data_IF_271181671900
#
_entry.id   IF_271181671900
#
_cell.length_a   1.000
_cell.length_b   1.000
_cell.length_c   1.000
_cell.angle_alpha   90.00
_cell.angle_beta   90.00
_cell.angle_gamma   90.00
#
_symmetry.space_group_name_H-M   'P 1'
#
loop_
_entity.id
_entity.type
_entity.pdbx_description
1 polymer ?
#
# COMPACT_ATOMS: atom_id res chain seq x y z
N UNK A 1 30.26 -3.49 2.21
CA UNK A 1 29.68 -2.99 1.15
C UNK A 1 29.09 -4.28 0.28
N UNK A 2 29.79 -5.20 0.43
CA UNK A 2 28.78 -6.17 -0.69
C UNK A 2 27.55 -6.63 -0.39
N UNK A 3 27.64 -6.97 0.99
CA UNK A 3 26.46 -7.80 1.83
C UNK A 3 25.40 -6.28 1.35
N UNK A 4 25.66 -4.97 1.15
CA UNK A 4 24.60 -4.07 1.29
C UNK A 4 24.15 -4.05 -0.15
N UNK A 5 24.92 -4.09 -0.71
CA UNK A 5 25.07 -4.42 -2.62
C UNK A 5 24.11 -5.21 -2.49
N UNK A 6 24.48 -7.01 -2.35
CA UNK A 6 24.04 -8.22 -2.49
C UNK A 6 22.37 -7.97 -2.12
N UNK A 7 22.30 -7.53 -0.54
CA UNK A 7 21.15 -7.38 -0.27
C UNK A 7 20.27 -6.27 -0.35
N UNK A 8 20.68 -5.34 -1.18
CA UNK A 8 19.34 -4.50 -2.15
C UNK A 8 18.95 -5.21 -3.23
N UNK A 9 20.06 -6.03 -3.93
CA UNK A 9 19.88 -6.83 -5.02
C UNK A 9 18.82 -7.48 -4.82
N UNK A 10 18.78 -8.19 -3.56
CA UNK A 10 18.07 -9.57 -3.55
C UNK A 10 16.63 -8.45 -3.15
N UNK A 11 16.70 -7.43 -2.40
CA UNK A 11 15.09 -7.18 -1.92
C UNK A 11 14.54 -6.72 -3.24
N UNK A 12 15.48 -6.09 -4.34
CA UNK A 12 14.28 -5.44 -5.59
C UNK A 12 13.80 -7.02 -6.15
N UNK A 13 14.44 -8.05 -5.94
CA UNK A 13 14.27 -9.62 -6.84
C UNK A 13 12.47 -9.67 -6.09
N UNK A 14 13.05 -9.83 -4.64
CA UNK A 14 11.83 -9.91 -3.83
C UNK A 14 10.43 -9.30 -3.75
N UNK A 15 10.90 -7.94 -4.18
CA UNK A 15 9.96 -7.05 -4.33
C UNK A 15 9.02 -7.43 -6.11
N UNK A 16 9.52 -7.65 -6.58
CA UNK A 16 9.23 -7.01 -7.90
C UNK A 16 8.46 -9.00 -7.86
N UNK A 17 9.48 -10.41 -7.92
CA UNK A 17 8.43 -11.57 -7.72
C UNK A 17 7.47 -11.40 -6.69
N UNK A 18 7.43 -11.00 -5.33
CA UNK A 18 6.90 -11.27 -4.38
C UNK A 18 5.28 -10.15 -5.12
N UNK A 19 5.75 -9.10 -5.88
CA UNK A 19 4.53 -8.36 -5.97
C UNK A 19 3.42 -9.14 -7.25
N UNK A 20 4.46 -9.66 -8.61
CA UNK A 20 4.07 -11.03 -9.18
C UNK A 20 3.33 -11.84 -8.55
N UNK A 21 3.87 -13.12 -7.49
CA UNK A 21 2.96 -13.78 -6.50
C UNK A 21 2.41 -13.39 -5.97
N UNK A 22 1.72 -12.12 -5.41
CA UNK A 22 0.86 -11.76 -5.19
C UNK A 22 -0.35 -11.56 -5.53
N UNK A 23 -0.14 -10.72 -7.02
CA UNK A 23 -0.85 -10.64 -7.98
C UNK A 23 -1.69 -11.73 -8.28
N UNK A 24 -0.99 -12.87 -8.61
CA UNK A 24 -1.55 -14.08 -9.09
C UNK A 24 -2.24 -15.18 -7.93
N UNK A 25 -1.91 -15.03 -7.12
CA UNK A 25 -2.72 -15.47 -5.66
C UNK A 25 -4.28 -14.82 -5.77
N UNK A 26 -4.29 -13.25 -5.78
CA UNK A 26 -4.69 -12.77 -5.46
C UNK A 26 -6.09 -12.72 -6.69
N UNK A 27 -5.57 -13.20 -8.18
CA UNK A 27 -6.28 -13.38 -9.34
C UNK A 27 -6.98 -14.63 -9.12
N UNK A 28 -6.22 -15.71 -8.16
CA UNK A 28 -7.35 -17.07 -7.82
C UNK A 28 -8.02 -16.97 -7.00
N UNK A 29 -8.07 -16.01 -6.06
CA UNK A 29 -9.02 -15.94 -5.13
C UNK A 29 -10.23 -15.41 -5.45
N UNK A 30 -9.57 -14.70 -6.73
CA UNK A 30 -10.80 -13.62 -7.28
C UNK A 30 -12.07 -14.60 -8.44
N UNK A 31 -11.66 -15.28 -8.79
CA UNK A 31 -12.02 -16.43 -9.42
C UNK A 31 -12.80 -17.16 -8.65
N UNK A 32 -12.54 -17.59 -7.42
CA UNK A 32 -13.46 -18.28 -6.49
C UNK A 32 -14.82 -17.64 -6.20
N UNK A 33 -16.16 -18.42 -6.66
CA UNK A 33 -17.47 -17.57 -5.92
C UNK A 33 -17.34 -17.73 -4.89
N UNK A 34 -17.56 -15.94 -4.47
CA UNK A 34 -17.53 -15.57 -2.79
C UNK A 34 -18.81 -14.87 -2.48
N UNK A 35 -19.50 -15.46 -1.76
CA UNK A 35 -20.92 -14.92 -1.29
C UNK A 35 -20.50 -13.50 -0.41
N UNK A 36 -19.26 -13.49 -0.26
CA UNK A 36 -18.94 -12.12 0.65
C UNK A 36 -18.24 -11.27 -0.01
N UNK A 37 -18.09 -10.36 -0.78
CA UNK A 37 -17.05 -9.63 -1.63
C UNK A 37 -16.40 -8.46 -0.51
N UNK A 38 -17.32 -7.72 0.83
CA UNK A 38 -16.38 -7.35 1.86
C UNK A 38 -15.40 -8.29 2.56
N UNK A 39 -15.65 -9.16 2.74
CA UNK A 39 -14.54 -10.22 3.42
C UNK A 39 -13.52 -10.53 2.31
N UNK A 40 -13.74 -10.86 1.27
CA UNK A 40 -12.80 -11.37 0.16
C UNK A 40 -11.65 -9.99 0.17
N UNK A 41 -12.36 -8.98 0.10
CA UNK A 41 -11.36 -7.42 0.16
C UNK A 41 -10.79 -7.25 1.41
N UNK A 42 -11.19 -7.71 2.72
CA UNK A 42 -10.50 -7.46 3.68
C UNK A 42 -9.61 -8.89 4.04
N UNK A 43 -9.62 -9.99 3.70
CA UNK A 43 -8.86 -10.76 3.65
C UNK A 43 -7.30 -10.37 2.66
N UNK A 44 -7.58 -10.08 1.15
CA UNK A 44 -6.63 -9.52 0.33
C UNK A 44 -5.77 -8.57 1.38
N UNK A 45 -6.42 -7.16 2.09
CA UNK A 45 -5.52 -6.37 2.80
C UNK A 45 -4.88 -6.83 3.71
N UNK A 46 -5.46 -8.33 4.94
CA UNK A 46 -4.38 -8.79 5.29
C UNK A 46 -3.44 -10.01 4.80
N UNK A 47 -3.29 -9.97 3.51
CA UNK A 47 -2.38 -10.95 2.90
C UNK A 47 -1.42 -9.50 2.31
N UNK A 48 -1.84 -8.59 1.97
CA UNK A 48 -0.51 -7.48 1.35
C UNK A 48 0.24 -7.24 2.88
N UNK A 49 -1.02 -6.81 4.11
CA UNK A 49 -0.41 -6.28 4.90
C UNK A 49 0.67 -7.22 5.76
N UNK A 50 0.62 -8.50 5.95
CA UNK A 50 1.51 -9.24 6.58
C UNK A 50 2.91 -9.85 5.30
N UNK A 51 2.28 -9.47 3.85
CA UNK A 51 3.63 -9.54 3.30
C UNK A 51 4.53 -8.68 3.18
N UNK A 52 3.35 -7.54 2.96
CA UNK A 52 4.90 -6.39 3.60
C UNK A 52 5.41 -6.21 4.80
N UNK A 53 5.14 -6.90 5.77
CA UNK A 53 5.31 -6.82 7.32
C UNK A 53 7.00 -7.80 7.04
N UNK A 54 6.39 -9.20 6.52
CA UNK A 54 7.70 -9.96 6.12
C UNK A 54 8.82 -8.92 5.24
N UNK A 55 8.89 -8.26 4.23
CA UNK A 55 9.69 -7.84 3.82
C UNK A 55 9.95 -6.32 4.01
N UNK A 56 9.24 -5.65 5.07
CA UNK A 56 10.35 -5.06 6.13
C UNK A 56 10.89 -5.83 7.26
N UNK A 57 10.55 -6.74 7.57
CA UNK A 57 11.07 -7.52 8.76
C UNK A 57 12.91 -7.82 7.85
N UNK A 58 12.76 -8.51 6.33
CA UNK A 58 13.67 -8.68 5.68
C UNK A 58 14.68 -7.18 5.45
N UNK A 59 14.02 -6.19 5.56
CA UNK A 59 15.19 -5.04 5.41
C UNK A 59 16.01 -5.22 6.16
N UNK A 60 14.99 -4.77 7.10
CA UNK A 60 15.76 -4.45 9.02
C UNK A 60 16.60 -5.95 9.62
N UNK A 61 16.53 -6.86 8.97
CA UNK A 61 17.84 -7.84 9.40
C UNK A 61 18.95 -7.64 8.13
N UNK A 62 18.62 -7.30 7.07
CA UNK A 62 19.61 -7.31 6.36
C UNK A 62 20.31 -5.66 6.47
N UNK A 63 19.48 -4.71 7.21
CA UNK A 63 20.60 -3.01 7.72
C UNK A 63 20.16 -2.95 6.82
N UNK A 64 19.15 -2.83 6.01
CA UNK A 64 19.08 -2.58 4.29
C UNK A 64 18.08 -1.07 5.02
N UNK A 65 17.68 -0.71 5.92
CA UNK A 65 16.79 0.15 6.33
C UNK A 65 17.23 0.56 7.66
N UNK A 66 16.96 1.66 8.11
CA UNK A 66 17.37 1.82 9.76
C UNK A 66 16.13 2.97 10.33
N UNK A 67 15.39 2.57 11.32
CA UNK A 67 14.44 3.75 11.48
C UNK A 67 13.03 2.96 12.24
N UNK A 68 12.93 3.86 13.43
CA UNK A 68 11.46 3.84 14.03
C UNK A 68 10.34 4.42 13.95
N UNK A 69 9.17 3.60 14.10
CA UNK A 69 7.77 4.08 13.81
C UNK A 69 7.58 4.46 15.53
N UNK A 70 6.99 5.66 15.58
CA UNK A 70 6.39 6.25 16.90
C UNK A 70 5.30 6.92 16.21
N UNK A 71 4.33 6.84 17.76
CA UNK A 71 2.87 7.62 17.79
C UNK A 71 1.86 6.65 16.89
N UNK A 72 2.45 5.18 16.74
CA UNK A 72 1.03 4.75 16.84
C UNK A 72 -0.11 4.05 17.57
N UNK A 73 0.12 4.65 18.73
CA UNK A 73 -0.61 4.23 20.10
C UNK A 73 -1.63 5.74 20.07
N UNK A 74 -1.11 6.58 19.29
CA UNK A 74 -2.24 8.19 18.79
C UNK A 74 -3.34 7.63 17.68
N UNK A 75 -3.08 6.43 16.79
CA UNK A 75 -3.90 6.42 15.82
C UNK A 75 -5.77 6.23 16.06
N UNK A 76 -6.62 6.65 15.65
CA UNK A 76 -7.63 6.29 15.53
C UNK A 76 -8.49 5.03 15.82
N UNK A 77 -8.54 4.07 16.59
CA UNK A 77 -9.51 2.69 15.98
C UNK A 77 -10.65 2.51 15.66
N UNK A 78 -11.18 3.77 15.01
CA UNK A 78 -12.16 3.92 13.98
C UNK A 78 -10.96 4.16 12.41
N UNK A 79 -11.80 4.00 11.54
CA UNK A 79 -11.90 4.74 10.04
C UNK A 79 -10.92 6.00 10.20
N UNK A 80 -9.88 6.22 9.39
CA UNK A 80 -9.29 7.62 9.34
C UNK A 80 -8.43 7.74 7.78
N UNK A 81 -7.98 9.34 7.46
CA UNK A 81 -7.28 9.07 6.61
C UNK A 81 -5.89 9.37 6.81
N UNK A 82 -5.06 8.65 6.12
CA UNK A 82 -3.77 8.81 6.72
C UNK A 82 -2.46 9.26 5.30
N UNK A 83 -2.39 10.53 6.23
CA UNK A 83 -2.05 11.31 4.92
C UNK A 83 0.04 11.07 5.09
N UNK A 84 0.54 11.40 4.38
CA UNK A 84 1.86 11.02 4.61
C UNK A 84 2.65 11.60 3.06
N UNK A 85 3.53 12.03 2.97
CA UNK A 85 4.84 12.76 1.85
C UNK A 85 5.12 11.22 1.59
N UNK A 86 5.60 11.61 0.41
CA UNK A 86 5.87 10.28 -0.78
C UNK A 86 7.33 10.38 -1.41
N UNK A 87 8.46 10.78 -0.45
CA UNK A 87 9.88 10.32 -1.19
C UNK A 87 10.51 9.27 -1.59
N UNK A 88 9.80 7.72 -1.38
CA UNK A 88 10.27 6.69 -1.46
C UNK A 88 9.29 5.38 -2.62
N UNK A 89 9.88 4.75 -2.98
CA UNK A 89 8.70 3.93 -3.14
C UNK A 89 8.60 2.91 -2.23
N UNK A 90 9.13 2.60 -1.08
CA UNK A 90 9.14 1.69 0.37
C UNK A 90 7.99 2.43 0.95
N UNK A 91 7.49 4.16 1.02
CA UNK A 91 6.55 4.66 1.90
C UNK A 91 5.65 4.07 2.33
N UNK A 92 4.89 3.06 1.03
CA UNK A 92 4.02 2.89 1.16
C UNK A 92 3.26 1.30 1.67
N UNK A 93 5.15 0.39 1.10
CA UNK A 93 5.19 -0.86 1.73
C UNK A 93 5.38 -0.50 3.43
N UNK A 94 6.17 0.35 3.85
CA UNK A 94 6.33 0.14 5.52
C UNK A 94 4.82 0.65 5.73
N UNK A 95 4.10 1.65 5.42
CA UNK A 95 2.97 2.07 6.23
C UNK A 95 2.12 1.11 6.05
N UNK A 96 1.96 0.44 5.06
CA UNK A 96 1.01 -0.92 5.20
C UNK A 96 1.41 -1.82 5.54
N UNK A 97 3.00 -1.96 5.80
CA UNK A 97 3.31 -3.15 7.06
C UNK A 97 2.98 -2.96 8.23
N UNK A 98 2.34 -1.64 8.81
CA UNK A 98 2.54 -0.98 10.09
C UNK A 98 0.98 -0.96 10.57
N UNK A 99 0.32 -0.63 9.28
CA UNK A 99 -1.14 -0.03 9.35
C UNK A 99 -2.43 -1.37 8.61
N UNK A 100 -2.37 -2.67 9.67
CA UNK A 100 -3.86 -3.15 9.09
C UNK A 100 -4.87 -2.92 8.61
N UNK A 101 -5.14 -3.65 7.32
CA UNK A 101 -6.51 -3.54 6.49
C UNK A 101 -6.45 -1.75 5.62
N UNK A 102 -5.43 -1.07 5.42
CA UNK A 102 -5.44 0.22 5.32
C UNK A 102 -5.51 -0.20 3.85
N UNK A 103 -6.02 1.17 2.93
CA UNK A 103 -6.28 0.93 1.34
C UNK A 103 -5.13 2.26 1.10
N UNK A 104 -4.65 2.32 -0.10
CA UNK A 104 -4.27 3.54 -0.50
C UNK A 104 -4.93 3.98 -1.68
N UNK A 105 -4.70 5.49 -1.84
CA UNK A 105 -5.31 6.03 -3.13
C UNK A 105 -4.43 6.09 -4.36
N UNK A 106 -4.15 5.27 -5.74
CA UNK A 106 -3.50 5.61 -6.48
C UNK A 106 -3.73 6.01 -7.56
N UNK A 107 -2.52 5.67 -8.37
CA UNK A 107 -2.96 6.24 -9.92
C UNK A 107 -3.65 5.04 -10.64
N UNK A 108 -4.45 5.78 -11.62
CA UNK A 108 -5.26 4.66 -12.47
C UNK A 108 -4.10 3.02 -12.86
N UNK A 109 -2.80 3.76 -13.48
CA UNK A 109 -1.86 2.89 -14.08
C UNK A 109 -1.43 2.12 -13.14
N UNK A 110 -1.63 1.80 -11.45
CA UNK A 110 -1.46 0.41 -10.70
C UNK A 110 -2.45 -0.01 -10.80
N UNK A 111 -4.01 0.34 -11.33
CA UNK A 111 -5.04 -0.99 -11.38
C UNK A 111 -4.68 -1.56 -12.57
N UNK A 112 -4.01 -1.43 -13.47
CA UNK A 112 -3.62 -2.43 -14.27
C UNK A 112 -2.13 -2.34 -14.58
N UNK A 113 -1.64 -2.65 -13.85
CA UNK A 113 -0.12 -3.14 -13.52
C UNK A 113 -0.21 -4.47 -13.39
N UNK A 114 0.62 -5.02 -13.71
CA UNK A 114 0.87 -6.70 -13.70
C UNK A 114 1.56 -7.12 -12.65
N UNK A 115 2.28 -5.92 -11.79
CA UNK A 115 2.68 -6.99 -10.55
C UNK A 115 1.48 -6.22 -9.45
N UNK A 116 1.11 -5.48 -9.68
CA UNK A 116 -0.04 -5.15 -8.39
C UNK A 116 -1.16 -4.89 -8.24
N UNK A 117 -2.04 -4.68 -9.99
CA UNK A 117 -2.82 -4.42 -10.42
C UNK A 117 -4.28 -5.20 -10.06
N UNK A 118 -4.68 -6.77 -9.71
CA UNK A 118 -5.19 -7.19 -9.45
C UNK A 118 -5.33 -7.00 -7.51
N UNK A 119 -4.04 -7.39 -7.08
CA UNK A 119 -4.28 -6.77 -5.59
C UNK A 119 -4.35 -5.49 -5.71
N UNK A 120 -4.54 -4.50 -6.27
CA UNK A 120 -4.90 -3.24 -5.60
C UNK A 120 -6.31 -3.15 -6.30
N UNK A 121 -7.09 -3.91 -6.90
CA UNK A 121 -8.37 -3.58 -7.16
C UNK A 121 -9.28 -4.96 -6.47
N UNK A 122 -8.70 -5.70 -6.11
CA UNK A 122 -9.23 -6.99 -5.45
C UNK A 122 -9.44 -6.21 -3.61
N UNK A 123 -8.08 -5.73 -3.01
CA UNK A 123 -8.13 -4.99 -2.39
C UNK A 123 -8.67 -4.04 -1.79
N UNK A 124 -9.68 -3.58 -2.65
CA UNK A 124 -10.10 -2.15 -2.73
C UNK A 124 -9.69 -0.60 -2.71
N UNK A 125 -8.36 -0.72 -3.02
CA UNK A 125 -7.49 0.60 -3.37
C UNK A 125 -7.86 1.41 -4.61
N UNK A 126 -7.99 3.01 -4.39
CA UNK A 126 -9.13 3.75 -4.40
C UNK A 126 -8.11 4.56 -6.08
N UNK A 127 -8.65 4.73 -6.99
CA UNK A 127 -8.29 5.40 -8.38
C UNK A 127 -8.52 6.53 -8.19
N UNK A 128 -7.24 7.70 -8.24
CA UNK A 128 -7.64 8.94 -8.37
C UNK A 128 -7.78 9.70 -9.73
N UNK A 129 -8.46 8.96 -10.60
CA UNK A 129 -8.45 9.65 -12.15
C UNK A 129 -9.71 10.22 -11.72
N UNK A 130 -10.94 10.75 -11.33
CA UNK A 130 -11.94 11.01 -11.49
C UNK A 130 -12.07 11.51 -10.04
N UNK A 131 -12.15 13.03 -9.61
CA UNK A 131 -12.42 13.87 -8.34
C UNK A 131 -13.39 13.37 -7.50
N UNK A 132 -14.35 13.37 -8.47
CA UNK A 132 -15.72 13.49 -7.43
C UNK A 132 -15.94 11.84 -6.97
N UNK A 133 -15.83 10.65 -7.78
CA UNK A 133 -15.93 9.55 -7.59
C UNK A 133 -14.70 9.20 -6.47
N UNK A 134 -13.62 9.94 -6.64
CA UNK A 134 -12.56 9.20 -5.42
C UNK A 134 -13.45 9.74 -3.98
N UNK A 135 -13.83 10.85 -4.21
CA UNK A 135 -14.43 11.29 -2.95
C UNK A 135 -15.73 10.31 -2.41
N UNK A 136 -16.47 10.17 -2.77
CA UNK A 136 -17.29 9.18 -2.87
C UNK A 136 -17.08 7.65 -2.02
N UNK A 137 -15.94 7.09 -2.95
CA UNK A 137 -15.17 5.91 -3.03
C UNK A 137 -14.52 6.09 -1.63
N UNK A 138 -13.89 7.41 -1.12
CA UNK A 138 -13.34 7.48 -0.04
C UNK A 138 -14.10 7.18 1.14
N UNK A 139 -15.50 8.52 0.71
CA UNK A 139 -16.23 8.20 2.28
C UNK A 139 -17.28 6.92 2.60
N UNK A 140 -17.18 6.55 1.31
CA UNK A 140 -18.05 4.76 1.72
C UNK A 140 -16.65 3.87 2.10
N UNK A 141 -15.32 3.98 1.78
CA UNK A 141 -14.59 3.16 2.33
C UNK A 141 -14.23 3.54 3.98
N UNK A 142 -14.45 4.73 4.28
CA UNK A 142 -14.28 5.22 5.76
C UNK A 142 -15.42 5.14 6.55
N UNK A 143 -17.14 4.40 5.63
CA UNK A 143 -17.94 4.04 6.54
C UNK A 143 -17.63 2.69 6.60
N UNK A 144 -17.21 1.77 6.13
CA UNK A 144 -16.77 0.69 6.03
C UNK A 144 -15.83 0.10 7.48
N UNK A 145 -15.32 1.08 7.97
CA UNK A 145 -14.01 0.73 8.75
C UNK A 145 -12.54 0.90 8.52
N UNK A 146 -12.39 1.29 6.78
CA UNK A 146 -11.51 1.04 6.69
C UNK A 146 -10.85 2.25 6.58
N UNK A 147 -9.39 2.19 7.20
CA UNK A 147 -8.15 3.50 6.87
C UNK A 147 -8.02 3.84 5.50
N UNK A 148 -7.77 4.78 4.87
CA UNK A 148 -6.89 5.17 3.46
C UNK A 148 -5.60 6.33 3.73
N UNK A 149 -4.92 5.61 2.90
CA UNK A 149 -3.72 6.35 2.86
C UNK A 149 -3.52 7.22 1.59
N UNK A 150 -3.36 8.17 1.95
CA UNK A 150 -3.31 9.46 0.53
C UNK A 150 -1.73 9.88 0.72
N UNK A 151 -1.52 10.15 -0.51
CA UNK A 151 0.35 10.95 -0.71
C UNK A 151 0.19 12.01 -1.11
N UNK A 152 -0.36 12.99 -1.27
CA UNK A 152 -1.12 14.69 -1.58
C UNK A 152 -0.27 15.28 -2.56
N UNK A 153 0.77 14.68 -2.75
CA UNK A 153 2.05 14.86 -3.80
C UNK A 153 1.52 14.33 -5.11
N UNK A 154 0.73 13.08 -5.13
CA UNK A 154 0.39 12.66 -6.05
C UNK A 154 1.58 12.20 -7.32
N UNK A 155 2.64 12.32 -6.62
CA UNK A 155 3.88 11.51 -7.18
C UNK A 155 5.22 11.46 -6.01
N UNK A 156 6.49 11.18 -6.07
CA UNK A 156 7.54 11.03 -5.39
C UNK A 156 8.64 12.57 -5.58
N UNK A 157 8.74 12.99 -4.08
CA UNK A 157 8.87 14.23 -3.97
C UNK A 157 10.88 13.84 -4.20
N UNK A 158 11.69 14.72 -4.26
CA UNK A 158 13.24 14.73 -4.09
C UNK A 158 13.28 14.93 -2.87
N UNK A 159 14.29 13.91 -2.39
CA UNK A 159 15.03 13.85 -0.90
C UNK A 159 14.60 15.44 -0.52
N UNK A 160 14.11 16.05 0.81
CA UNK A 160 14.45 16.94 1.67
C UNK A 160 13.70 17.67 0.94
N UNK A 161 12.54 17.91 -0.31
CA UNK A 161 11.69 18.52 -0.29
C UNK A 161 10.21 18.16 0.11
N UNK A 162 9.25 19.12 -0.28
CA UNK A 162 7.81 18.51 -0.09
C UNK A 162 7.44 19.45 -1.77
N UNK A 163 6.72 18.50 -2.03
CA UNK A 163 5.93 19.38 -3.11
C UNK A 163 4.54 20.06 -2.86
N UNK A 164 4.12 20.65 -4.00
CA UNK A 164 2.81 21.27 -3.84
C UNK A 164 1.61 19.84 -3.52
N UNK A 165 0.57 20.48 -2.56
CA UNK A 165 -0.10 19.36 -2.52
C UNK A 165 -1.45 19.83 -3.46
N UNK A 166 -1.51 18.55 -4.29
CA UNK A 166 -2.60 18.37 -5.30
C UNK A 166 -3.78 18.57 -4.70
N UNK A 167 -4.77 19.38 -5.53
CA UNK A 167 -6.36 19.93 -4.23
C UNK A 167 -6.92 18.30 -4.82
N UNK A 168 -6.63 17.34 -5.74
CA UNK A 168 -7.48 16.21 -6.42
C UNK A 168 -6.80 14.95 -5.16
N UNK A 169 -5.65 15.42 -3.76
CA UNK A 169 -5.49 14.67 -3.75
C UNK A 169 -6.36 14.22 -2.20
#
# INVERSE_FOLDING_TARGET
YLQIAAGTGLAFGLFGLGGLFLNLVTLLIGVTPNSFPEKREQNIQKIVHYSFRAFYWYLKVFRLINGTCKGLERLPSTAYIFVANHPTLLDIVLILAILPRAICVVKPKIMISIYMGEVARTAGYISNEDGEKLIDACVKKLNQGTPIIIFPEGTRSLPQTLRLFKRSA
#
